data_IF_211769072734
#
_entry.id   IF_211769072734
#
_cell.length_a   1.000
_cell.length_b   1.000
_cell.length_c   1.000
_cell.angle_alpha   90.00
_cell.angle_beta   90.00
_cell.angle_gamma   90.00
#
_symmetry.space_group_name_H-M   'P 1'
#
loop_
_entity.id
_entity.type
_entity.pdbx_description
1 polymer ?
#
# COMPACT_ATOMS: atom_id res chain seq x y z
N UNK A 1 10.26 -5.28 0.18
CA UNK A 1 9.95 -4.16 -0.15
C UNK A 1 8.36 -3.79 0.15
N UNK A 2 8.75 -2.77 0.48
CA UNK A 2 7.26 -1.85 0.64
C UNK A 2 6.96 -0.65 -0.21
N UNK A 3 5.45 -0.73 -0.54
CA UNK A 3 4.50 0.08 -1.45
C UNK A 3 3.48 0.66 -0.57
N UNK A 4 3.59 2.30 -0.67
CA UNK A 4 2.66 3.09 -0.27
C UNK A 4 1.49 3.53 -1.66
N UNK A 5 0.36 2.89 -1.54
CA UNK A 5 -0.71 3.21 -2.45
C UNK A 5 -1.26 4.71 -2.47
N UNK A 6 -0.77 5.97 -3.08
CA UNK A 6 -2.02 7.14 -2.39
C UNK A 6 -3.19 7.12 -3.27
N UNK A 7 -4.33 6.34 -3.13
CA UNK A 7 -5.42 6.32 -3.63
C UNK A 7 -5.81 7.52 -4.49
N UNK A 8 -5.93 8.88 -4.13
CA UNK A 8 -6.14 10.21 -4.94
C UNK A 8 -5.83 10.28 -6.10
N UNK A 9 -4.62 10.15 -5.85
CA UNK A 9 -3.94 10.08 -7.26
C UNK A 9 -3.45 8.89 -7.99
N UNK A 10 -3.39 7.78 -7.82
CA UNK A 10 -3.38 6.39 -7.98
C UNK A 10 -1.07 6.15 -7.86
N UNK A 11 -0.44 7.43 -7.25
CA UNK A 11 0.77 7.66 -7.17
C UNK A 11 1.02 5.92 -5.98
N UNK A 12 2.21 5.40 -6.38
CA UNK A 12 2.72 4.06 -5.56
C UNK A 12 3.86 5.00 -5.46
N UNK A 13 4.39 5.11 -3.72
CA UNK A 13 5.80 5.12 -3.35
C UNK A 13 6.52 3.77 -2.71
N UNK A 14 7.71 3.26 -3.34
CA UNK A 14 8.15 2.40 -3.21
C UNK A 14 9.81 2.63 -2.33
N UNK A 15 9.71 1.97 -1.21
CA UNK A 15 11.13 1.62 -0.56
C UNK A 15 11.41 -0.26 -0.61
N UNK A 16 12.58 -0.28 -0.48
CA UNK A 16 13.36 -1.64 -0.22
C UNK A 16 13.97 -1.61 1.37
N UNK A 17 13.31 -2.40 1.89
CA UNK A 17 13.69 -2.86 3.46
C UNK A 17 14.64 -4.12 3.58
N UNK A 18 15.57 -3.84 4.10
CA UNK A 18 16.19 -4.97 4.70
C UNK A 18 15.73 -6.27 5.12
N UNK A 19 14.97 -6.01 5.88
CA UNK A 19 13.69 -6.95 6.61
C UNK A 19 12.46 -6.59 6.56
N UNK A 20 11.21 -7.33 7.20
CA UNK A 20 9.95 -6.90 6.67
C UNK A 20 9.61 -7.28 8.73
N UNK A 21 10.13 -6.19 9.47
CA UNK A 21 9.64 -5.69 10.97
C UNK A 21 9.58 -4.34 11.23
N UNK A 22 9.58 -4.41 12.48
CA UNK A 22 9.09 -2.59 12.95
C UNK A 22 10.22 -2.08 12.69
N UNK A 23 11.05 -2.35 13.15
CA UNK A 23 12.25 -1.85 13.04
C UNK A 23 12.41 -1.05 11.41
N UNK A 24 12.54 -1.86 10.54
CA UNK A 24 12.70 -1.04 9.11
C UNK A 24 11.47 -0.25 8.33
N UNK A 25 10.31 -0.82 8.96
CA UNK A 25 8.99 -0.37 8.77
C UNK A 25 8.35 0.81 9.06
N UNK A 26 9.21 1.27 10.74
CA UNK A 26 9.15 2.97 11.46
C UNK A 26 9.44 3.89 10.41
N UNK A 27 10.87 3.55 10.06
CA UNK A 27 12.07 4.71 9.31
C UNK A 27 10.85 5.33 7.89
N UNK A 28 10.25 4.07 7.73
CA UNK A 28 9.28 4.80 6.32
C UNK A 28 7.46 5.46 6.61
N UNK A 29 7.26 4.27 7.55
CA UNK A 29 5.66 5.42 8.25
C UNK A 29 6.12 7.36 8.48
N UNK A 30 7.11 6.83 9.07
CA UNK A 30 7.81 8.44 9.74
C UNK A 30 8.16 9.67 8.31
N UNK A 31 8.81 8.82 7.20
CA UNK A 31 8.64 9.11 6.24
C UNK A 31 7.46 10.06 4.87
N UNK A 32 6.75 9.03 5.17
CA UNK A 32 5.66 9.03 4.57
C UNK A 32 5.05 10.08 5.67
N UNK A 33 4.58 10.34 6.45
CA UNK A 33 4.27 11.21 7.75
C UNK A 33 4.90 12.55 7.43
N UNK A 34 6.29 12.59 7.02
CA UNK A 34 6.51 13.97 6.96
C UNK A 34 6.35 14.37 5.59
N UNK A 35 6.55 13.88 4.36
CA UNK A 35 6.43 14.24 2.96
C UNK A 35 4.69 14.46 2.97
N UNK A 36 3.71 13.78 4.09
CA UNK A 36 2.22 14.17 3.68
C UNK A 36 1.80 14.71 4.81
N UNK A 37 2.55 15.95 5.66
CA UNK A 37 2.30 16.27 6.30
C UNK A 37 1.24 17.73 6.36
N UNK A 38 0.98 18.03 5.27
CA UNK A 38 -0.30 19.19 5.16
C UNK A 38 -1.47 18.07 4.90
N UNK A 39 -1.67 17.18 4.83
CA UNK A 39 -2.54 16.47 5.16
C UNK A 39 -3.28 16.40 6.56
N UNK A 40 -4.51 16.48 6.92
CA UNK A 40 -5.29 16.02 7.86
C UNK A 40 -4.96 14.85 8.70
N UNK A 41 -5.08 13.84 8.00
CA UNK A 41 -4.56 11.98 8.14
C UNK A 41 -5.23 11.66 7.26
N UNK A 42 -4.55 10.29 7.79
CA UNK A 42 -4.73 9.05 6.12
C UNK A 42 -5.48 7.95 7.18
N UNK A 43 -6.52 7.53 6.93
CA UNK A 43 -6.81 5.88 6.55
C UNK A 43 -5.32 5.06 5.78
N UNK A 44 -4.88 4.34 6.81
CA UNK A 44 -3.82 3.47 6.15
C UNK A 44 -4.16 1.71 6.22
N UNK A 45 -4.77 1.70 4.50
CA UNK A 45 -5.29 0.04 4.62
C UNK A 45 -4.20 -0.79 4.78
N UNK A 46 -4.20 -2.11 5.82
CA UNK A 46 -3.16 -2.70 5.32
C UNK A 46 -3.62 -3.79 5.97
N UNK A 47 -2.31 -5.45 5.69
CA UNK A 47 -2.66 -6.69 6.13
C UNK A 47 -2.42 -6.61 7.86
N UNK A 48 -2.92 -7.71 8.56
CA UNK A 48 -2.00 -8.08 9.23
C UNK A 48 -0.57 -8.21 9.82
N UNK A 49 0.20 -8.24 8.96
CA UNK A 49 1.35 -8.38 8.90
C UNK A 49 2.43 -8.17 10.55
N UNK A 50 3.29 -9.23 10.84
CA UNK A 50 4.16 -9.01 12.29
C UNK A 50 4.86 -7.21 12.12
N UNK A 51 5.15 -7.07 11.27
CA UNK A 51 5.86 -5.63 11.29
C UNK A 51 4.52 -4.61 11.77
N UNK A 52 3.34 -4.43 10.78
CA UNK A 52 2.17 -3.76 11.02
C UNK A 52 1.64 -3.80 12.36
N UNK A 53 1.36 -4.83 13.06
CA UNK A 53 0.68 -5.33 14.15
C UNK A 53 2.07 -5.03 15.48
N UNK A 54 3.20 -5.09 15.23
CA UNK A 54 4.03 -5.02 16.45
C UNK A 54 3.98 -3.84 17.11
N UNK A 55 4.46 -3.92 18.53
CA UNK A 55 3.83 -2.81 19.96
C UNK A 55 4.44 -1.46 19.48
N UNK A 56 5.65 -1.02 18.86
CA UNK A 56 6.29 -0.05 18.06
C UNK A 56 5.69 1.00 17.67
N UNK A 57 5.06 -0.59 16.19
CA UNK A 57 4.18 0.97 15.10
C UNK A 57 2.77 0.87 15.80
N UNK A 58 1.97 0.08 16.29
CA UNK A 58 0.69 0.31 17.22
C UNK A 58 0.93 2.07 18.39
N UNK A 59 2.12 1.74 19.00
CA UNK A 59 2.74 3.10 19.82
C UNK A 59 2.62 3.93 18.79
N UNK A 60 3.27 3.91 17.69
CA UNK A 60 3.45 5.44 16.70
C UNK A 60 2.28 5.90 16.08
N UNK A 61 1.40 4.96 15.73
CA UNK A 61 -0.09 5.17 15.53
C UNK A 61 -0.58 5.90 16.52
N UNK A 62 -0.99 5.09 17.74
CA UNK A 62 -1.70 5.85 18.89
C UNK A 62 -1.23 7.07 19.88
N UNK A 63 0.53 7.49 19.02
CA UNK A 63 0.85 9.02 19.40
C UNK A 63 1.04 9.68 18.06
N UNK A 64 0.12 9.26 17.42
CA UNK A 64 0.27 10.35 16.05
C UNK A 64 -0.84 11.75 15.65
N UNK A 65 -1.48 11.62 17.51
CA UNK A 65 -2.81 12.42 17.40
C UNK A 65 -3.97 12.31 16.64
N UNK A 66 -4.05 10.90 15.81
CA UNK A 66 -5.05 10.40 14.91
C UNK A 66 -4.46 11.01 13.74
N UNK A 67 -3.57 11.53 13.39
CA UNK A 67 -3.00 11.20 12.30
C UNK A 67 -3.07 10.14 11.06
N UNK A 68 -2.28 9.06 11.85
CA UNK A 68 -2.59 7.94 11.28
C UNK A 68 -4.34 7.30 12.02
N UNK A 69 -4.64 6.62 10.74
CA UNK A 69 -5.92 5.42 10.80
C UNK A 69 -6.03 4.46 10.50
N UNK A 70 -5.10 3.39 11.06
CA UNK A 70 -4.69 1.75 10.27
C UNK A 70 -6.54 1.56 10.53
N UNK A 71 -6.28 0.68 9.22
CA UNK A 71 -6.87 -0.57 9.20
C UNK A 71 -7.16 -1.17 8.61
N UNK A 72 -7.19 -2.90 9.42
CA UNK A 72 -6.38 -4.18 8.88
C UNK A 72 -7.35 -4.97 7.67
N UNK A 73 -6.82 -5.36 6.84
CA UNK A 73 -7.74 -6.49 5.98
C UNK A 73 -8.06 -7.68 6.89
N UNK A 74 -8.86 -8.29 6.93
CA UNK A 74 -9.04 -9.72 7.50
C UNK A 74 -8.02 -10.96 6.54
N UNK A 75 -8.06 -11.64 7.69
CA UNK A 75 -6.89 -12.62 7.81
C UNK A 75 -7.36 -13.41 6.28
N UNK A 76 -5.97 -13.74 5.38
CA UNK A 76 -6.60 -14.41 4.14
C UNK A 76 -7.36 -13.44 3.03
N UNK A 77 -7.14 -12.03 3.06
CA UNK A 77 -7.99 -11.48 2.26
C UNK A 77 -7.06 -10.71 1.66
N UNK A 78 -5.63 -10.94 1.37
CA UNK A 78 -4.74 -9.55 0.99
C UNK A 78 -5.47 -8.80 -0.40
N UNK A 79 -5.88 -9.92 -1.17
CA UNK A 79 -6.52 -9.35 -2.44
C UNK A 79 -7.46 -8.33 -2.29
N UNK A 80 -7.90 -7.52 -0.80
CA UNK A 80 -8.90 -6.55 -0.64
C UNK A 80 -7.45 -5.14 -0.64
N UNK A 81 -6.72 -5.71 -0.82
CA UNK A 81 -5.46 -4.30 -0.55
C UNK A 81 -5.21 -4.25 -2.11
N UNK A 82 -5.67 -3.10 -2.58
CA UNK A 82 -5.51 -2.40 -3.53
C UNK A 82 -3.89 -2.57 -4.36
N UNK A 83 -3.20 -1.77 -3.28
CA UNK A 83 -1.38 -1.94 -3.62
C UNK A 83 -1.09 -3.21 -3.95
N UNK A 84 -1.38 -4.27 -3.91
CA UNK A 84 -1.08 -5.71 -4.57
C UNK A 84 -1.38 -5.76 -5.78
N UNK A 85 -3.08 -5.41 -6.34
CA UNK A 85 -3.14 -5.67 -7.83
C UNK A 85 -1.98 -4.71 -8.55
N UNK A 86 -1.60 -3.21 -8.08
CA UNK A 86 -0.96 -2.13 -8.55
C UNK A 86 0.46 -3.24 -8.96
N UNK A 87 0.97 -3.69 -7.63
CA UNK A 87 2.00 -4.61 -7.61
C UNK A 87 2.28 -5.23 -9.01
N UNK A 88 1.61 -6.45 -8.83
CA UNK A 88 1.12 -7.42 -10.30
C UNK A 88 1.49 -6.66 -11.39
N UNK A 89 0.41 -5.32 -12.07
CA UNK A 89 0.51 -4.78 -12.69
C UNK A 89 2.30 -4.36 -13.29
N UNK A 90 2.83 -3.59 -12.20
CA UNK A 90 3.91 -3.14 -12.32
C UNK A 90 4.73 -4.49 -12.39
N UNK A 91 4.96 -5.52 -11.71
CA UNK A 91 5.78 -6.80 -12.11
C UNK A 91 5.32 -7.44 -14.06
N UNK A 92 4.13 -7.41 -13.84
CA UNK A 92 3.47 -7.56 -15.36
C UNK A 92 4.31 -7.06 -16.38
N UNK A 93 4.68 -5.69 -16.42
CA UNK A 93 4.81 -4.78 -18.20
C UNK A 93 6.35 -4.52 -17.08
N UNK A 94 7.18 -4.71 -16.15
CA UNK A 94 8.56 -4.24 -16.00
C UNK A 94 9.71 -5.37 -15.40
N UNK A 95 9.22 -6.08 -15.25
CA UNK A 95 9.98 -7.23 -14.27
C UNK A 95 9.69 -8.75 -15.46
N UNK A 96 8.35 -9.20 -15.71
CA UNK A 96 8.02 -9.97 -16.44
C UNK A 96 9.40 -10.41 -17.81
N UNK A 97 9.36 -11.76 -18.06
CA UNK A 97 11.06 -12.19 -18.72
C UNK A 97 11.80 -11.39 -18.41
N UNK A 98 12.50 -11.03 -17.15
CA UNK A 98 13.63 -10.29 -16.96
C UNK A 98 14.06 -11.15 -16.45
N UNK A 99 15.54 -11.43 -16.14
CA UNK A 99 16.61 -12.06 -14.84
C UNK A 99 17.57 -11.03 -14.72
N UNK A 100 17.84 -11.21 -13.43
CA UNK A 100 19.46 -10.28 -12.87
C UNK A 100 19.96 -11.16 -12.38
N UNK A 101 21.44 -10.38 -12.55
CA UNK A 101 22.59 -11.50 -11.82
C UNK A 101 22.55 -10.95 -10.53
N UNK A 102 22.26 -10.16 -9.67
CA UNK A 102 22.13 -9.70 -8.28
C UNK A 102 21.02 -8.88 -7.84
N UNK A 103 20.71 -8.61 -6.44
CA UNK A 103 20.01 -8.78 -6.37
C UNK A 103 20.00 -6.62 -5.91
N UNK A 104 21.02 -6.18 -6.08
CA UNK A 104 21.28 -4.93 -6.58
C UNK A 104 21.01 -4.51 -7.49
N UNK A 105 21.31 -5.33 -8.76
CA UNK A 105 20.67 -4.85 -10.24
C UNK A 105 19.35 -4.70 -10.28
N UNK A 106 18.34 -5.85 -9.48
CA UNK A 106 17.30 -6.13 -9.45
C UNK A 106 16.49 -4.61 -8.59
N UNK A 107 16.61 -4.10 -7.87
CA UNK A 107 17.30 -3.11 -6.81
C UNK A 107 17.01 -1.73 -8.08
N UNK A 108 18.08 -1.74 -8.86
CA UNK A 108 18.26 -0.52 -10.01
C UNK A 108 17.56 -0.38 -10.62
N UNK A 109 17.25 -2.19 -10.97
CA UNK A 109 16.29 -1.36 -12.53
C UNK A 109 14.70 -1.09 -12.11
N UNK A 110 14.21 -2.07 -10.29
CA UNK A 110 13.09 -1.67 -10.44
C UNK A 110 13.16 0.19 -9.72
N UNK A 111 14.17 0.64 -8.99
CA UNK A 111 13.43 2.16 -8.51
C UNK A 111 14.52 2.94 -10.13
N UNK A 112 14.44 2.59 -10.72
CA UNK A 112 14.96 3.35 -12.31
C UNK A 112 13.79 3.19 -13.08
N UNK A 113 12.39 1.97 -12.90
CA UNK A 113 11.16 1.63 -13.65
C UNK A 113 10.00 1.74 -12.88
N UNK A 114 10.40 2.76 -11.73
CA UNK A 114 9.03 3.07 -11.38
C UNK A 114 8.53 4.55 -10.87
N UNK A 115 9.82 5.29 -11.65
CA UNK A 115 9.19 6.52 -11.46
C UNK A 115 8.42 6.68 -13.21
N UNK A 116 8.45 6.07 -14.02
CA UNK A 116 8.15 6.01 -15.11
C UNK A 116 7.16 4.75 -15.06
N UNK A 117 6.70 4.45 -14.06
CA UNK A 117 5.20 3.20 -14.24
C UNK A 117 4.23 4.71 -13.12
N UNK A 118 4.89 5.19 -12.43
CA UNK A 118 4.05 6.34 -11.99
C UNK A 118 3.41 7.65 -12.70
N UNK A 119 4.31 7.80 -13.29
CA UNK A 119 4.14 8.68 -15.02
C UNK A 119 3.33 8.36 -16.15
N UNK A 120 3.26 7.07 -16.20
CA UNK A 120 2.49 5.85 -17.13
C UNK A 120 1.14 5.69 -17.03
N UNK A 121 0.68 5.27 -15.24
CA UNK A 121 -0.45 4.50 -14.87
C UNK A 121 -1.08 4.88 -14.01
N UNK A 122 -0.29 6.11 -13.14
CA UNK A 122 -0.47 6.38 -11.71
C UNK A 122 -2.06 7.92 -12.04
N UNK A 123 -3.52 7.49 -11.59
CA UNK A 123 -4.28 8.44 -11.62
C UNK A 123 -5.50 7.73 -10.81
N UNK A 124 -6.41 9.17 -10.63
CA UNK A 124 -7.18 8.65 -9.22
C UNK A 124 -8.17 7.84 -9.76
N UNK A 125 -8.57 6.34 -8.65
CA UNK A 125 -9.16 5.62 -8.47
C UNK A 125 -10.80 5.95 -9.00
N UNK A 126 -11.18 5.68 -9.81
CA UNK A 126 -12.54 5.61 -10.18
C UNK A 126 -13.75 4.71 -9.74
N UNK A 127 -14.16 5.08 -8.34
CA UNK A 127 -14.81 3.79 -7.60
C UNK A 127 -15.92 3.91 -8.12
N UNK A 128 -16.46 2.30 -8.61
CA UNK A 128 -17.18 2.15 -9.19
C UNK A 128 -18.95 1.51 -8.34
N UNK A 129 -17.90 1.08 -7.32
CA UNK A 129 -18.55 -0.14 -5.79
C UNK A 129 -18.94 1.45 -4.59
N UNK A 130 -19.99 1.60 -4.70
CA UNK A 130 -20.40 2.39 -4.02
C UNK A 130 -21.11 1.69 -2.27
N UNK A 131 -21.53 2.72 -1.43
CA UNK A 131 -21.84 2.18 -0.29
C UNK A 131 -23.36 1.79 -0.67
N UNK A 132 -24.39 2.68 -1.54
CA UNK A 132 -25.52 2.05 -1.73
C UNK A 132 -25.48 1.08 -2.92
N UNK A 133 -24.53 0.59 -3.73
CA UNK A 133 -25.00 -0.55 -4.32
C UNK A 133 -24.31 -2.21 -3.66
N UNK A 134 -23.64 -1.49 -2.31
CA UNK A 134 -22.90 -2.57 -1.70
C UNK A 134 -24.31 -2.91 -1.00
N UNK A 135 -24.86 -1.99 -0.51
CA UNK A 135 -26.39 -2.53 0.15
C UNK A 135 -27.22 -2.89 -0.24
N UNK A 136 -27.62 -2.73 -1.57
CA UNK A 136 -28.77 -3.22 -2.28
C UNK A 136 -28.02 -4.81 -3.06
N UNK A 137 -26.66 -4.72 -3.27
CA UNK A 137 -26.12 -6.58 -3.21
C UNK A 137 -26.43 -6.93 -1.84
N UNK A 138 -26.08 -6.69 -0.90
CA UNK A 138 -26.31 -7.80 0.45
C UNK A 138 -28.24 -7.66 0.64
N UNK A 139 -28.99 -6.66 0.59
CA UNK A 139 -30.14 -6.77 0.93
C UNK A 139 -30.98 -7.91 -0.11
N UNK A 140 -30.21 -7.68 -1.39
CA UNK A 140 -30.92 -8.65 -2.77
C UNK A 140 -30.26 -10.11 -2.03
N UNK A 141 -28.97 -10.32 -1.93
CA UNK A 141 -28.54 -11.60 -1.58
C UNK A 141 -28.66 -12.59 0.18
N UNK A 142 -28.78 -11.67 1.17
CA UNK A 142 -29.02 -12.33 2.49
C UNK A 142 -30.48 -12.41 3.00
N UNK A 143 -31.44 -11.98 2.18
CA UNK A 143 -32.70 -12.25 2.08
C UNK A 143 -33.11 -13.49 1.65
N UNK A 144 -32.76 -14.78 1.71
CA UNK A 144 -32.78 -15.92 1.70
C UNK A 144 -32.28 -16.74 2.24
#
# INVERSE_FOLDING_TARGET
>A
MLVFLVVHSGLMELAFLPSNDAEHYLPELKLFHRQHKDLRGVFLIQDGGASHIAGDTQNYFANSHGWWRPRYTPANASWLNQAEILIHAFKHYYLKRKSWQSQEEFKTHVMASWPEYNHRYAHPFEWTWTNQKMRQWFAKHLSN
#
